data_IF_757020710952
#
_entry.id   IF_757020710952
#
_cell.length_a   1.000
_cell.length_b   1.000
_cell.length_c   1.000
_cell.angle_alpha   90.00
_cell.angle_beta   90.00
_cell.angle_gamma   90.00
#
_symmetry.space_group_name_H-M   'P 1'
#
loop_
_entity.id
_entity.type
_entity.pdbx_description
1 polymer ?
#
# COMPACT_ATOMS: atom_id res chain seq x y z
N UNK A 1 8.88 -22.98 10.91
CA UNK A 1 8.06 -21.70 10.39
C UNK A 1 8.57 -21.30 9.14
N UNK A 2 7.99 -21.70 7.56
CA UNK A 2 8.60 -20.48 6.72
C UNK A 2 8.06 -19.56 6.57
N UNK A 3 8.50 -18.38 5.32
CA UNK A 3 7.95 -17.10 5.87
C UNK A 3 8.08 -16.88 4.17
N UNK A 4 7.09 -16.81 3.96
CA UNK A 4 6.89 -16.43 1.82
C UNK A 4 6.52 -14.84 1.74
N UNK A 5 7.52 -14.18 1.33
CA UNK A 5 7.67 -13.24 0.78
C UNK A 5 7.34 -12.65 -0.75
N UNK A 6 6.05 -11.82 -0.96
CA UNK A 6 5.75 -11.71 -2.09
C UNK A 6 6.12 -10.45 -2.81
N UNK A 7 6.95 -10.88 -4.02
CA UNK A 7 7.03 -9.47 -4.52
C UNK A 7 6.30 -8.82 -5.55
N UNK A 8 6.21 -8.07 -5.32
CA UNK A 8 5.08 -7.14 -6.12
C UNK A 8 5.99 -6.78 -7.83
N UNK A 9 5.18 -6.52 -9.05
CA UNK A 9 5.47 -5.85 -10.09
C UNK A 9 6.01 -4.25 -9.85
N UNK A 10 6.96 -3.60 -10.61
CA UNK A 10 6.77 -2.66 -10.24
C UNK A 10 5.86 -1.79 -10.80
N UNK A 11 5.95 -0.37 -9.94
CA UNK A 11 5.16 0.77 -10.15
C UNK A 11 3.54 0.26 -10.33
N UNK A 12 3.32 -1.11 -9.69
CA UNK A 12 1.54 -1.72 -9.27
C UNK A 12 1.21 -1.36 -7.72
N UNK A 13 2.13 -1.04 -6.78
CA UNK A 13 2.02 0.03 -5.71
C UNK A 13 0.35 0.21 -5.05
N UNK A 14 -0.25 0.85 -5.84
CA UNK A 14 -1.15 1.54 -5.47
C UNK A 14 -2.14 0.62 -5.86
N UNK A 15 -2.16 -0.78 -6.52
CA UNK A 15 -3.29 -1.79 -7.24
C UNK A 15 -3.06 -3.12 -6.22
N UNK A 16 -1.79 -3.24 -5.81
CA UNK A 16 -1.56 -4.39 -5.60
C UNK A 16 -1.12 -4.28 -3.83
N UNK A 17 -1.05 -3.63 -3.18
CA UNK A 17 -0.64 -3.31 -2.10
C UNK A 17 -2.04 -2.68 -0.83
N UNK A 18 -2.62 -3.49 -0.09
CA UNK A 18 -3.76 -3.32 0.60
C UNK A 18 -4.05 -2.61 1.12
N UNK A 19 -2.90 -1.88 1.63
CA UNK A 19 -2.52 -0.77 2.38
C UNK A 19 -2.90 0.38 1.87
N UNK A 20 -1.93 0.31 0.81
CA UNK A 20 -2.59 1.53 -0.25
C UNK A 20 -3.86 1.78 -0.98
N UNK A 21 -4.39 0.57 -1.12
CA UNK A 21 -5.41 0.81 -2.06
C UNK A 21 -6.66 0.93 -1.20
N UNK A 22 -7.06 0.28 0.21
CA UNK A 22 -8.22 0.55 0.90
C UNK A 22 -7.93 1.38 2.99
N UNK A 23 -6.89 1.42 2.84
CA UNK A 23 -6.33 1.79 4.36
C UNK A 23 -6.00 3.22 4.63
N UNK A 24 -4.97 3.67 3.73
CA UNK A 24 -4.88 4.94 3.94
C UNK A 24 -5.57 5.89 3.21
N UNK A 25 -6.36 5.79 2.39
CA UNK A 25 -7.56 7.13 2.11
C UNK A 25 -8.45 6.82 3.37
N UNK A 26 -9.05 6.03 4.09
CA UNK A 26 -9.27 6.13 5.14
C UNK A 26 -8.66 6.97 6.24
N UNK A 27 -7.72 6.37 6.54
CA UNK A 27 -7.00 6.99 7.48
C UNK A 27 -6.39 8.22 6.90
N UNK A 28 -5.91 9.01 6.03
CA UNK A 28 -6.34 10.20 5.54
C UNK A 28 -7.42 11.06 5.74
N UNK A 29 -8.28 10.72 5.58
CA UNK A 29 -9.25 11.53 5.74
C UNK A 29 -9.85 11.57 7.43
N UNK A 30 -10.00 10.40 8.11
CA UNK A 30 -10.16 10.61 9.68
C UNK A 30 -8.84 11.51 9.94
N UNK A 31 -7.56 11.73 9.64
CA UNK A 31 -6.47 11.86 10.52
C UNK A 31 -7.17 13.78 10.05
N UNK A 32 -7.42 14.64 8.57
CA UNK A 32 -7.70 15.46 8.42
C UNK A 32 -9.20 15.78 9.40
N UNK A 33 -10.28 14.99 9.64
CA UNK A 33 -11.27 15.19 10.52
C UNK A 33 -10.95 15.47 11.88
N UNK A 34 -10.05 14.81 12.10
CA UNK A 34 -9.40 15.12 13.88
C UNK A 34 -8.24 16.04 14.11
N UNK A 35 -7.82 16.36 12.66
CA UNK A 35 -6.89 17.71 12.88
C UNK A 35 -8.20 18.63 12.93
N UNK A 36 -8.78 19.08 11.89
CA UNK A 36 -9.90 19.83 12.04
C UNK A 36 -10.61 19.91 13.41
N UNK A 37 -11.28 19.11 14.26
CA UNK A 37 -11.70 19.16 15.21
C UNK A 37 -10.82 20.11 16.16
N UNK A 38 -9.36 19.23 16.44
CA UNK A 38 -8.62 20.06 17.37
C UNK A 38 -8.47 21.55 17.04
N UNK A 39 -8.65 22.04 16.66
CA UNK A 39 -8.05 23.67 15.66
C UNK A 39 -9.83 24.17 15.90
N UNK A 40 -10.52 23.84 16.04
CA UNK A 40 -11.82 24.34 15.82
C UNK A 40 -12.20 24.44 17.63
N UNK A 41 -11.59 23.38 18.44
CA UNK A 41 -11.24 23.36 19.78
C UNK A 41 -10.87 24.51 20.72
N UNK A 42 -9.89 24.14 20.04
CA UNK A 42 -8.32 25.30 20.08
C UNK A 42 -7.61 25.89 19.65
N UNK A 43 -8.79 27.44 18.87
CA UNK A 43 -8.43 28.52 18.81
C UNK A 43 -6.86 28.97 19.29
N UNK A 44 -5.83 29.57 18.43
CA UNK A 44 -4.93 30.21 18.70
C UNK A 44 -3.47 29.10 19.08
N UNK A 45 -3.91 28.03 19.53
CA UNK A 45 -2.39 26.56 20.18
C UNK A 45 -2.03 26.17 18.49
N UNK A 46 -0.71 26.20 18.74
CA UNK A 46 0.14 25.65 17.95
C UNK A 46 0.08 24.08 17.89
N UNK A 47 -0.41 23.33 16.79
CA UNK A 47 0.23 21.99 16.82
C UNK A 47 1.32 21.20 17.50
N UNK A 48 1.57 20.37 18.40
CA UNK A 48 2.10 19.45 19.20
C UNK A 48 2.73 18.51 18.50
N UNK A 49 4.12 18.01 18.30
CA UNK A 49 3.98 16.43 18.29
C UNK A 49 3.16 15.59 19.09
N UNK A 50 2.50 15.83 20.07
CA UNK A 50 1.49 14.79 20.92
C UNK A 50 0.12 15.36 20.30
N UNK A 51 -0.33 16.33 19.89
CA UNK A 51 -1.52 16.56 18.75
C UNK A 51 -1.26 15.92 17.50
N UNK A 52 -0.01 15.60 16.70
CA UNK A 52 0.23 14.86 15.84
C UNK A 52 -0.55 13.15 16.22
N UNK A 53 0.90 12.57 17.35
CA UNK A 53 0.18 11.44 17.55
C UNK A 53 -1.42 10.96 18.17
N UNK A 54 -1.66 12.04 18.41
CA UNK A 54 -3.22 11.81 19.59
C UNK A 54 -4.25 11.65 17.73
N UNK A 55 -3.38 12.71 17.10
CA UNK A 55 -4.68 12.45 15.90
C UNK A 55 -3.79 11.20 14.86
N UNK A 56 -3.07 11.21 14.78
CA UNK A 56 -2.47 9.43 13.79
C UNK A 56 -3.56 8.60 14.96
N UNK A 57 -3.11 8.24 16.40
CA UNK A 57 -3.68 7.31 16.99
C UNK A 57 -5.31 7.40 16.89
N UNK A 58 -6.21 8.42 17.11
CA UNK A 58 -7.84 8.38 16.80
C UNK A 58 -8.21 7.99 15.37
N UNK A 59 -7.09 8.67 14.17
CA UNK A 59 -7.94 8.14 12.80
C UNK A 59 -7.48 6.74 12.37
N UNK A 60 -6.13 6.06 12.68
CA UNK A 60 -5.61 4.75 12.85
C UNK A 60 -7.03 3.74 13.32
N UNK A 61 -7.62 3.86 14.57
CA UNK A 61 -8.47 3.40 15.32
C UNK A 61 -10.16 3.41 14.52
N UNK A 62 -10.11 4.61 13.50
CA UNK A 62 -10.81 4.33 13.09
C UNK A 62 -11.21 3.73 11.97
N UNK A 63 -10.11 3.65 11.02
CA UNK A 63 -9.73 3.05 9.72
C UNK A 63 -9.21 1.51 10.25
N UNK A 64 -8.74 1.24 10.54
CA UNK A 64 -8.11 0.18 11.14
C UNK A 64 -9.29 -1.08 11.36
N UNK A 65 -10.62 -1.02 10.53
CA UNK A 65 -11.35 -2.29 10.75
C UNK A 65 -11.06 -3.32 9.75
N UNK A 66 -11.84 -4.40 10.62
CA UNK A 66 -11.36 -5.78 9.79
C UNK A 66 -11.98 -6.01 8.54
N UNK A 67 -12.94 -4.79 8.39
CA UNK A 67 -14.12 -5.12 7.20
C UNK A 67 -12.91 -4.10 5.86
N UNK A 68 -12.22 -2.92 6.45
CA UNK A 68 -11.01 -2.20 5.98
C UNK A 68 -9.90 -3.73 5.76
N UNK A 69 -9.59 -4.33 5.88
CA UNK A 69 -8.48 -5.22 5.99
C UNK A 69 -9.13 -6.52 5.25
N UNK A 70 -10.16 -6.86 5.00
CA UNK A 70 -11.11 -7.96 4.29
C UNK A 70 -11.08 -7.56 2.79
N UNK A 71 -11.57 -6.46 2.76
CA UNK A 71 -11.34 -5.80 1.45
C UNK A 71 -10.68 -5.31 0.79
N UNK A 72 -9.26 -4.96 1.20
CA UNK A 72 -8.30 -4.96 1.42
C UNK A 72 -7.39 -5.83 0.31
N UNK A 73 -7.40 -6.79 1.09
CA UNK A 73 -7.23 -8.44 0.89
C UNK A 73 -7.86 -8.74 -0.89
N UNK A 74 -9.41 -8.59 -0.02
CA UNK A 74 -9.92 -9.53 -1.78
C UNK A 74 -9.79 -8.27 -2.80
N UNK A 75 -9.79 -6.94 -3.11
CA UNK A 75 -9.63 -6.33 -4.06
C UNK A 75 -7.78 -6.19 -4.41
N UNK A 76 -6.78 -6.45 -3.72
CA UNK A 76 -5.59 -7.03 -4.20
C UNK A 76 -5.72 -8.28 -4.61
N UNK A 77 -6.68 -9.17 -4.67
CA UNK A 77 -6.52 -10.36 -5.08
C UNK A 77 -5.60 -11.17 -4.44
N UNK A 78 -5.02 -10.91 -2.99
CA UNK A 78 -4.09 -11.69 -2.39
C UNK A 78 -5.37 -12.81 -1.93
N UNK A 79 -6.18 -12.09 -1.24
CA UNK A 79 -7.36 -13.16 -0.40
C UNK A 79 -8.73 -12.73 -0.84
N UNK A 80 -9.28 -13.53 -1.00
CA UNK A 80 -9.39 -14.60 -1.96
C UNK A 80 -8.47 -14.79 -3.01
N UNK A 81 -7.15 -15.96 -3.15
CA UNK A 81 -6.28 -15.98 -4.04
C UNK A 81 -6.98 -15.90 -5.84
N UNK A 82 -7.00 -14.48 -6.30
CA UNK A 82 -7.60 -14.76 -7.49
C UNK A 82 -6.26 -13.26 -8.19
N UNK A 83 -5.70 -14.02 -9.26
CA UNK A 83 -5.02 -13.62 -10.29
C UNK A 83 -5.47 -12.45 -11.19
N UNK A 84 -7.20 -12.94 -11.70
CA UNK A 84 -7.74 -11.95 -12.83
C UNK A 84 -8.68 -10.76 -12.03
N UNK A 85 -8.12 -10.23 -10.87
CA UNK A 85 -8.74 -9.17 -10.58
C UNK A 85 -8.04 -7.71 -11.16
N UNK A 86 -6.66 -7.95 -11.86
CA UNK A 86 -5.92 -7.32 -12.78
C UNK A 86 -6.20 -7.80 -13.87
N UNK A 87 -5.72 -7.15 -15.38
CA UNK A 87 -6.11 -6.79 -16.53
C UNK A 87 -4.48 -6.89 -16.99
N UNK A 88 -3.79 -7.26 -18.01
CA UNK A 88 -2.62 -7.50 -18.47
C UNK A 88 -2.40 -5.71 -18.49
N UNK A 89 -2.67 -5.13 -19.24
CA UNK A 89 -2.46 -3.70 -19.74
C UNK A 89 -2.32 -3.00 -18.01
N UNK A 90 -2.58 -2.67 -16.92
CA UNK A 90 -2.00 -3.03 -15.75
C UNK A 90 -0.86 -3.09 -15.24
N UNK A 91 -0.04 -3.65 -15.73
CA UNK A 91 1.18 -3.89 -15.40
C UNK A 91 2.23 -3.67 -16.90
N UNK A 92 1.93 -3.41 -17.64
CA UNK A 92 2.51 -2.55 -18.78
C UNK A 92 3.40 -1.75 -18.31
N UNK A 93 3.52 -0.93 -17.52
CA UNK A 93 4.48 -0.29 -17.31
C UNK A 93 5.28 -0.87 -16.16
N UNK A 94 5.20 -1.96 -15.63
CA UNK A 94 6.10 -2.98 -14.86
C UNK A 94 7.02 -3.72 -15.86
N UNK A 95 6.69 -4.30 -17.23
CA UNK A 95 7.25 -5.04 -18.22
C UNK A 95 8.34 -3.83 -18.87
N UNK A 96 7.89 -2.49 -19.31
CA UNK A 96 8.83 -1.68 -19.56
C UNK A 96 10.33 -1.27 -18.70
N UNK A 97 10.19 -1.78 -17.26
CA UNK A 97 11.02 -1.86 -16.55
C UNK A 97 12.07 -2.90 -16.35
N UNK A 98 11.42 -4.40 -16.55
CA UNK A 98 12.20 -5.46 -16.73
C UNK A 98 13.64 -5.07 -17.80
N UNK A 99 14.86 -5.23 -16.56
CA UNK A 99 15.71 -5.60 -17.72
C UNK A 99 15.28 -6.31 -18.57
N UNK A 100 16.37 -5.88 -20.14
CA UNK A 100 16.29 -6.96 -21.48
C UNK A 100 17.30 -7.89 -21.02
N UNK A 101 16.61 -9.18 -20.17
CA UNK A 101 17.72 -10.49 -20.41
C UNK A 101 18.39 -10.28 -21.91
N UNK A 102 19.44 -9.85 -21.89
CA UNK A 102 20.40 -10.18 -22.96
C UNK A 102 21.16 -11.62 -22.81
N UNK A 103 20.55 -12.73 -23.87
CA UNK A 103 20.74 -14.24 -23.54
C UNK A 103 22.39 -14.47 -23.79
N UNK A 104 23.32 -13.47 -23.93
CA UNK A 104 24.47 -13.51 -24.32
C UNK A 104 25.44 -14.34 -22.52
N UNK A 105 25.39 -13.99 -21.25
CA UNK A 105 26.23 -13.92 -20.33
C UNK A 105 25.65 -15.18 -19.85
N UNK A 106 25.07 -16.07 -20.26
CA UNK A 106 25.19 -17.84 -19.69
C UNK A 106 25.67 -18.53 -19.94
N UNK A 107 26.44 -18.32 -21.32
CA UNK A 107 27.20 -19.44 -22.08
C UNK A 107 28.49 -19.10 -21.67
N UNK A 108 28.91 -18.36 -21.23
CA UNK A 108 30.05 -17.95 -20.42
C UNK A 108 30.59 -18.48 -19.42
N UNK A 109 29.58 -18.98 -18.72
CA UNK A 109 30.27 -19.53 -17.01
C UNK A 109 30.09 -20.67 -17.16
N UNK A 110 29.62 -22.04 -18.27
CA UNK A 110 30.01 -23.32 -18.08
C UNK A 110 31.08 -23.41 -18.87
N UNK A 111 32.18 -23.09 -19.14
CA UNK A 111 33.36 -23.37 -19.89
C UNK A 111 34.47 -22.30 -19.17
N UNK A 112 34.90 -22.74 -18.07
CA UNK A 112 36.01 -22.88 -17.63
C UNK A 112 36.02 -24.03 -16.65
#
# INVERSE_FOLDING_TARGET
MEWFLLQLPGHTTHRLQPLDKAFFKPLETNYTQASERWFRSNPERAVTQYQVARATKCSIWKSATIETAINALRSSGVWPVNRHVFNYSHFVASEVLRPSVNPTSEASRLGN
#
